data_IF_935848422459
#
_entry.id   IF_935848422459
#
_cell.length_a   1.000
_cell.length_b   1.000
_cell.length_c   1.000
_cell.angle_alpha   90.00
_cell.angle_beta   90.00
_cell.angle_gamma   90.00
#
_symmetry.space_group_name_H-M   'P 1'
#
loop_
_entity.id
_entity.type
_entity.pdbx_description
1 polymer ?
#
# COMPACT_ATOMS: atom_id res chain seq x y z
N UNK A 1 -5.86 -18.57 5.85
CA UNK A 1 -6.24 -16.56 5.61
C UNK A 1 -5.65 -15.91 4.93
N UNK A 2 -5.94 -15.17 4.28
CA UNK A 2 -5.89 -14.03 3.27
C UNK A 2 -4.81 -13.22 4.59
N UNK A 3 -3.99 -12.63 4.45
CA UNK A 3 -3.52 -11.72 5.25
C UNK A 3 -3.24 -10.19 4.61
N UNK A 4 -2.99 -9.07 4.97
CA UNK A 4 -3.65 -7.42 4.64
C UNK A 4 -2.31 -7.84 3.46
N UNK A 5 -1.24 -8.25 4.06
CA UNK A 5 -0.14 -7.98 3.26
C UNK A 5 -0.21 -8.61 1.76
N UNK A 6 -0.78 -9.68 1.23
CA UNK A 6 -1.40 -10.36 0.45
C UNK A 6 -1.95 -9.99 -0.75
N UNK A 7 -2.80 -8.84 -0.22
CA UNK A 7 -3.63 -7.86 -0.79
C UNK A 7 -2.75 -6.63 -1.88
N UNK A 8 -2.89 -6.88 -3.08
CA UNK A 8 -2.61 -5.43 -3.85
C UNK A 8 -2.73 -4.05 -3.03
N UNK A 9 -1.59 -3.71 -3.32
CA UNK A 9 -1.77 -2.24 -3.04
C UNK A 9 -3.26 -1.35 -3.17
N UNK A 10 -4.03 -1.93 -4.22
CA UNK A 10 -4.93 -0.41 -4.77
C UNK A 10 -6.31 -1.46 -3.80
N UNK A 11 -6.44 -2.50 -3.63
CA UNK A 11 -6.90 -3.43 -2.71
C UNK A 11 -6.74 -2.26 -1.24
N UNK A 12 -6.49 -2.70 -0.58
CA UNK A 12 -5.15 -1.75 0.76
C UNK A 12 -5.49 -0.46 0.69
N UNK A 13 -5.15 0.29 -0.73
CA UNK A 13 -5.33 1.59 -0.70
C UNK A 13 -7.12 1.86 -0.88
N UNK A 14 -7.64 1.06 -0.80
CA UNK A 14 -9.05 1.62 -1.61
C UNK A 14 -9.04 2.81 -3.16
N UNK A 15 -7.79 2.30 -4.02
CA UNK A 15 -7.94 3.38 -5.11
C UNK A 15 -9.23 2.95 -6.37
N UNK A 16 -10.22 4.27 -6.45
CA UNK A 16 -10.87 4.37 -7.72
C UNK A 16 -10.33 4.47 -8.99
N UNK A 17 -10.79 3.92 -9.77
CA UNK A 17 -10.50 4.35 -11.19
C UNK A 17 -8.68 3.30 -11.49
N UNK A 18 -9.03 2.81 -12.76
CA UNK A 18 -8.21 1.68 -12.76
C UNK A 18 -7.73 1.05 -14.17
N UNK A 19 -6.97 2.03 -15.46
CA UNK A 19 -6.88 1.52 -16.26
C UNK A 19 -5.58 2.12 -16.45
N UNK A 20 -5.14 3.14 -15.90
CA UNK A 20 -3.86 3.66 -16.15
C UNK A 20 -2.71 3.53 -15.14
N UNK A 21 -3.31 2.56 -13.91
CA UNK A 21 -2.21 2.26 -12.77
C UNK A 21 -1.34 1.56 -12.96
N UNK A 22 -0.34 1.85 -12.99
CA UNK A 22 1.17 1.20 -12.93
C UNK A 22 1.28 -0.58 -12.32
N UNK A 23 0.89 -0.31 -11.13
CA UNK A 23 0.88 -1.05 -10.61
C UNK A 23 -0.45 -2.79 -10.76
N UNK A 24 -1.19 -2.06 -11.36
CA UNK A 24 -2.53 -2.71 -11.89
C UNK A 24 -2.07 -3.59 -13.10
N UNK A 25 -1.23 -2.80 -13.90
CA UNK A 25 -0.53 -3.12 -15.18
C UNK A 25 0.50 -4.25 -15.10
N UNK A 26 1.11 -4.33 -13.76
CA UNK A 26 2.32 -5.02 -13.57
C UNK A 26 1.99 -5.50 -12.22
N UNK A 27 1.12 -6.69 -11.62
CA UNK A 27 0.56 -7.42 -10.77
C UNK A 27 1.90 -8.03 -9.73
N UNK A 28 2.75 -8.55 -10.72
CA UNK A 28 3.96 -9.63 -9.28
C UNK A 28 5.05 -7.84 -9.40
N UNK A 29 4.50 -7.37 -9.29
CA UNK A 29 5.68 -6.22 -8.24
C UNK A 29 4.74 -5.18 -7.50
N UNK A 30 5.50 -4.91 -6.36
CA UNK A 30 4.64 -3.98 -5.42
C UNK A 30 5.29 -2.72 -6.21
N UNK A 31 3.79 -1.35 -6.09
CA UNK A 31 3.83 -0.24 -5.95
C UNK A 31 4.87 0.69 -5.62
N UNK A 32 5.32 0.59 -5.06
CA UNK A 32 7.07 0.97 -4.19
C UNK A 32 8.51 0.70 -5.83
N UNK A 33 8.18 -0.80 -6.27
CA UNK A 33 9.53 -1.49 -6.93
C UNK A 33 9.07 -0.20 -8.12
N UNK A 34 7.50 -0.34 -8.87
CA UNK A 34 7.40 0.71 -9.56
C UNK A 34 7.53 1.62 -10.01
N UNK A 35 7.37 2.53 -8.51
CA UNK A 35 7.30 3.99 -8.34
C UNK A 35 8.80 4.15 -8.37
N UNK A 36 10.08 3.60 -8.25
CA UNK A 36 11.26 3.47 -8.30
C UNK A 36 12.19 3.37 -9.50
N UNK A 37 10.98 2.64 -10.28
CA UNK A 37 11.83 2.55 -12.01
C UNK A 37 11.06 4.16 -12.68
N UNK A 38 9.96 4.85 -12.53
CA UNK A 38 9.02 5.92 -12.68
C UNK A 38 9.84 7.04 -12.39
N UNK A 39 10.74 6.84 -11.57
CA UNK A 39 11.38 8.30 -11.16
C UNK A 39 10.42 9.20 -10.57
N UNK A 40 9.29 8.60 -10.27
CA UNK A 40 7.80 9.00 -9.70
C UNK A 40 8.39 9.84 -8.41
N UNK A 41 7.84 11.18 -8.03
CA UNK A 41 8.06 12.03 -6.75
C UNK A 41 7.86 11.44 -5.46
N UNK A 42 6.98 10.71 -5.47
CA UNK A 42 6.62 9.50 -4.24
C UNK A 42 7.91 8.31 -3.32
N UNK A 43 8.71 8.51 -4.37
CA UNK A 43 10.67 7.88 -3.88
C UNK A 43 11.27 8.89 -4.06
N UNK A 44 11.26 10.41 -4.67
CA UNK A 44 12.22 11.33 -4.32
C UNK A 44 11.95 11.97 -2.88
N UNK A 45 10.61 11.84 -1.92
CA UNK A 45 9.86 12.45 -1.09
C UNK A 45 9.99 10.90 -0.09
N UNK A 46 10.43 9.64 -0.32
CA UNK A 46 10.13 8.26 1.13
C UNK A 46 9.18 8.62 1.08
N UNK A 47 8.34 8.61 0.55
CA UNK A 47 6.70 8.76 0.47
C UNK A 47 6.04 7.42 0.71
N UNK A 48 6.86 6.35 -0.21
CA UNK A 48 6.52 5.09 -0.27
C UNK A 48 7.03 4.34 1.24
N UNK A 49 8.01 4.64 1.91
CA UNK A 49 8.38 3.99 3.33
C UNK A 49 7.56 4.53 4.19
N UNK A 50 7.44 5.29 4.27
CA UNK A 50 5.77 5.78 5.30
C UNK A 50 4.51 5.39 4.68
N UNK A 51 4.25 4.65 3.69
CA UNK A 51 3.08 4.16 2.84
C UNK A 51 2.28 3.41 3.94
N UNK A 52 1.54 3.13 4.25
CA UNK A 52 0.25 1.76 5.03
C UNK A 52 0.99 0.85 3.59
N UNK A 53 0.75 0.36 3.07
CA UNK A 53 1.32 -0.58 1.72
C UNK A 53 2.56 -1.27 1.93
N UNK A 54 4.01 -0.44 2.18
CA UNK A 54 4.99 -0.65 2.12
C UNK A 54 5.26 -0.81 3.73
N UNK A 55 4.81 -0.17 5.11
CA UNK A 55 4.42 -0.76 6.05
C UNK A 55 3.95 -2.32 6.73
N UNK A 56 2.97 -2.57 5.58
CA UNK A 56 2.23 -3.96 5.30
C UNK A 56 2.87 -4.92 5.17
N UNK A 57 3.81 -4.86 3.86
CA UNK A 57 4.12 -5.78 3.12
C UNK A 57 5.81 -6.13 3.13
N UNK A 58 6.57 -4.96 3.48
CA UNK A 58 8.23 -4.60 3.64
C UNK A 58 8.30 -5.16 5.31
N UNK A 59 7.07 -5.78 6.08
CA UNK A 59 7.71 -5.87 7.49
C UNK A 59 8.35 -4.80 8.04
N UNK A 60 8.64 -3.36 8.04
CA UNK A 60 9.67 -2.60 7.97
C UNK A 60 8.75 -1.18 8.47
N UNK A 61 8.60 -1.39 9.89
CA UNK A 61 8.03 -0.63 10.68
C UNK A 61 7.99 -0.95 12.13
N UNK A 62 8.22 0.49 12.58
CA UNK A 62 7.86 0.13 14.28
C UNK A 62 6.61 -0.27 14.80
N UNK A 63 5.47 -0.10 13.90
CA UNK A 63 4.39 -0.29 14.32
C UNK A 63 3.90 -2.18 14.58
N UNK A 64 3.71 -2.22 16.16
CA UNK A 64 3.07 -3.35 16.13
C UNK A 64 2.04 -4.12 15.16
N UNK A 65 2.33 -5.39 15.03
CA UNK A 65 0.91 -6.20 13.97
C UNK A 65 -0.43 -5.95 14.80
N UNK A 66 -0.57 -5.53 15.98
CA UNK A 66 -1.87 -5.15 16.61
C UNK A 66 -2.18 -3.91 16.28
N UNK A 67 -1.34 -2.54 16.24
CA UNK A 67 -1.55 -1.15 15.86
C UNK A 67 -1.71 -1.06 14.54
N UNK A 68 -1.15 -1.86 13.26
CA UNK A 68 -0.99 -1.96 11.83
C UNK A 68 -2.59 -2.47 11.61
N UNK A 69 -3.36 -3.55 11.96
CA UNK A 69 -4.51 -4.17 12.40
C UNK A 69 -5.37 -2.64 12.46
N UNK A 70 -5.20 -2.20 14.26
CA UNK A 70 -6.24 -1.18 14.64
C UNK A 70 -6.45 -0.07 13.19
N UNK A 71 -5.01 0.61 12.51
CA UNK A 71 -5.28 1.21 11.34
C UNK A 71 -5.73 0.87 10.68
N UNK A 72 -5.94 -0.64 9.74
CA UNK A 72 -6.51 -1.16 8.51
C UNK A 72 -7.93 -0.87 8.70
N UNK A 73 -8.64 -0.96 10.35
CA UNK A 73 -9.37 -1.10 10.47
C UNK A 73 -10.34 0.12 10.63
N UNK A 74 -9.76 0.73 11.11
CA UNK A 74 -10.26 2.64 11.04
C UNK A 74 -10.03 2.66 9.41
N UNK A 75 -9.30 3.02 8.73
CA UNK A 75 -9.11 3.11 7.69
C UNK A 75 -10.41 2.58 7.01
N UNK A 76 -10.43 1.16 6.99
CA UNK A 76 -11.75 0.41 6.60
C UNK A 76 -13.49 1.36 6.86
N UNK A 77 -13.12 1.22 8.04
CA UNK A 77 -14.73 2.34 8.96
C UNK A 77 -15.01 3.80 8.44
N UNK A 78 -14.02 4.32 8.43
CA UNK A 78 -13.62 6.29 7.75
C UNK A 78 -14.16 6.03 6.35
N UNK A 79 -14.09 5.01 5.40
CA UNK A 79 -15.16 4.89 3.98
C UNK A 79 -16.07 5.11 4.22
N UNK A 80 -16.85 4.37 5.35
CA UNK A 80 -18.39 3.91 5.51
C UNK A 80 -19.25 5.60 5.99
N UNK A 81 -18.71 6.57 6.47
CA UNK A 81 -19.33 7.57 7.48
C UNK A 81 -19.40 8.90 5.84
#
# INVERSE_FOLDING_TARGET
MVTNSDLPCWEIMKCEGTDDCPARKHPDLNCWEIASEMDDYRKAFNICQDCIVYMLKAENTVLTKQEMQTIMKQKSASLIA
#
